data_IF_790097423426
#
_entry.id   IF_790097423426
#
_cell.length_a   1.000
_cell.length_b   1.000
_cell.length_c   1.000
_cell.angle_alpha   90.00
_cell.angle_beta   90.00
_cell.angle_gamma   90.00
#
_symmetry.space_group_name_H-M   'P 1'
#
loop_
_entity.id
_entity.type
_entity.pdbx_description
1 polymer ?
#
# COMPACT_ATOMS: atom_id res chain seq x y z
N UNK A 1 7.02 6.62 -10.16
CA UNK A 1 6.46 5.69 -9.38
C UNK A 1 5.91 5.95 -8.38
N UNK A 2 4.70 5.73 -7.83
CA UNK A 2 4.11 6.10 -6.66
C UNK A 2 4.94 4.80 -5.31
N UNK A 3 5.25 5.53 -4.43
CA UNK A 3 6.00 4.77 -3.44
C UNK A 3 5.03 4.12 -2.16
N UNK A 4 4.91 3.14 -1.60
CA UNK A 4 4.92 1.89 -0.66
C UNK A 4 4.36 3.24 0.91
N UNK A 5 4.92 4.17 1.15
CA UNK A 5 4.50 5.25 1.89
C UNK A 5 3.04 5.96 1.36
N UNK A 6 2.93 6.23 0.29
CA UNK A 6 1.54 7.43 -0.24
C UNK A 6 0.36 5.95 -0.53
N UNK A 7 0.49 5.05 -0.76
CA UNK A 7 -0.20 4.01 -0.75
C UNK A 7 -0.98 3.85 0.57
N UNK A 8 0.07 3.60 1.89
CA UNK A 8 0.00 3.55 3.48
C UNK A 8 -1.02 4.31 3.39
N UNK A 9 -0.73 6.26 3.49
CA UNK A 9 -1.72 7.44 3.68
C UNK A 9 -3.14 7.40 3.09
N UNK A 10 -3.16 6.92 1.96
CA UNK A 10 -4.47 6.41 1.29
C UNK A 10 -5.26 5.67 1.91
N UNK A 11 -4.83 4.35 2.37
CA UNK A 11 -5.36 3.24 2.97
C UNK A 11 -5.67 4.30 4.53
N UNK A 12 -4.98 4.71 4.69
CA UNK A 12 -5.81 5.65 6.32
C UNK A 12 -6.44 6.97 5.95
N UNK A 13 -6.53 7.66 5.14
CA UNK A 13 -7.11 8.71 4.85
C UNK A 13 -8.69 7.57 4.26
N UNK A 14 -8.94 6.56 3.71
CA UNK A 14 -9.91 5.67 3.30
C UNK A 14 -10.44 5.18 4.64
N UNK A 15 -9.78 4.90 6.11
CA UNK A 15 -10.19 4.21 6.99
C UNK A 15 -10.68 5.69 7.82
N UNK A 16 -10.24 6.89 7.80
CA UNK A 16 -10.41 7.79 8.57
C UNK A 16 -12.08 8.15 7.99
N UNK A 17 -12.28 8.33 6.80
CA UNK A 17 -13.13 8.47 5.80
C UNK A 17 -14.24 7.70 6.71
N UNK A 18 -14.31 6.29 6.48
CA UNK A 18 -15.11 5.39 6.81
C UNK A 18 -15.35 5.25 8.44
N UNK A 19 -14.76 5.83 9.13
CA UNK A 19 -15.07 6.01 10.78
C UNK A 19 -16.02 7.48 10.76
N UNK A 20 -16.14 8.17 9.82
CA UNK A 20 -16.93 9.51 9.66
C UNK A 20 -18.48 9.05 8.99
N UNK A 21 -18.48 8.06 8.05
CA UNK A 21 -19.67 7.29 7.11
C UNK A 21 -20.27 6.78 8.48
N UNK A 22 -21.79 6.76 8.46
CA UNK A 22 -22.47 5.77 9.11
C UNK A 22 -22.28 4.44 8.55
N UNK A 23 -22.33 3.51 9.30
CA UNK A 23 -22.60 2.22 8.97
C UNK A 23 -23.11 1.86 7.93
N UNK A 24 -23.10 1.35 6.60
CA UNK A 24 -23.63 1.04 5.63
C UNK A 24 -22.75 0.38 4.42
N UNK A 25 -23.29 0.07 3.46
CA UNK A 25 -22.59 -0.04 1.81
C UNK A 25 -21.00 0.93 1.47
N UNK A 26 -21.49 2.11 1.81
CA UNK A 26 -20.16 3.23 1.49
C UNK A 26 -19.05 3.42 2.87
N UNK A 27 -19.70 2.96 3.97
CA UNK A 27 -18.36 3.00 4.62
C UNK A 27 -17.59 1.55 4.82
N UNK A 28 -18.25 0.51 4.38
CA UNK A 28 -17.85 -1.01 3.41
C UNK A 28 -16.98 -0.53 2.64
N UNK A 29 -17.39 -0.26 1.38
CA UNK A 29 -16.63 0.53 0.54
C UNK A 29 -14.74 0.78 0.50
N UNK A 30 -15.37 2.31 1.31
CA UNK A 30 -14.15 2.44 1.92
C UNK A 30 -12.98 1.76 2.77
N UNK A 31 -13.99 0.73 3.64
CA UNK A 31 -12.94 -0.16 4.47
C UNK A 31 -11.78 -1.13 3.19
N UNK A 32 -12.89 -1.41 2.13
CA UNK A 32 -11.79 -1.86 1.25
C UNK A 32 -11.38 -1.84 0.18
N UNK A 33 -11.48 -0.34 -0.34
CA UNK A 33 -10.38 0.60 -0.47
C UNK A 33 -9.23 0.70 0.28
N UNK A 34 -9.34 1.07 1.57
CA UNK A 34 -8.08 0.71 2.39
C UNK A 34 -7.25 -0.16 2.43
N UNK A 35 -8.03 -1.79 2.12
CA UNK A 35 -7.31 -2.70 2.42
C UNK A 35 -6.73 -3.29 1.09
N UNK A 36 -7.51 -2.43 -0.37
CA UNK A 36 -6.67 -2.77 -1.31
C UNK A 36 -5.30 -1.66 -1.56
N UNK A 37 -5.36 -0.59 -0.85
CA UNK A 37 -4.26 0.13 -0.72
C UNK A 37 -3.37 -0.66 0.23
N UNK A 38 -3.34 -1.05 1.13
CA UNK A 38 -2.33 -1.38 1.93
C UNK A 38 -1.90 -3.16 1.54
N UNK A 39 -2.47 -3.85 0.67
CA UNK A 39 -1.99 -4.69 -0.11
C UNK A 39 -0.89 -4.45 -1.45
N UNK A 40 -1.55 -3.13 -1.91
CA UNK A 40 -0.49 -2.63 -2.55
C UNK A 40 0.82 -2.20 -2.37
N UNK A 41 0.51 -1.45 -1.27
CA UNK A 41 1.74 -0.86 -0.45
C UNK A 41 2.53 -2.11 0.25
N UNK A 42 2.33 -2.95 0.65
CA UNK A 42 2.81 -4.24 0.95
C UNK A 42 3.60 -4.81 -0.19
N UNK A 43 2.65 -5.33 -1.68
CA UNK A 43 3.31 -5.57 -2.76
C UNK A 43 4.61 -5.05 -3.10
N UNK A 44 4.46 -3.55 -2.77
CA UNK A 44 5.96 -2.60 -3.47
C UNK A 44 6.54 -2.84 -2.48
N UNK A 45 6.35 -3.08 -1.35
CA UNK A 45 7.33 -3.24 -0.15
C UNK A 45 8.33 -4.45 -0.43
N UNK A 46 7.77 -5.49 -0.80
CA UNK A 46 8.09 -6.78 -1.21
C UNK A 46 8.95 -6.37 -2.46
N UNK A 47 8.73 -5.87 -3.62
CA UNK A 47 9.48 -5.77 -4.29
C UNK A 47 10.97 -4.99 -4.23
N UNK A 48 10.81 -4.08 -3.58
CA UNK A 48 12.16 -3.20 -3.51
C UNK A 48 12.98 -3.89 -2.36
N UNK A 49 12.54 -4.89 -1.51
CA UNK A 49 13.08 -6.05 -1.24
C UNK A 49 14.08 -6.69 -1.69
N UNK A 50 13.62 -7.34 -3.20
CA UNK A 50 14.04 -8.34 -3.96
C UNK A 50 15.01 -7.64 -4.69
N UNK A 51 14.95 -6.27 -4.88
CA UNK A 51 15.54 -5.63 -5.66
C UNK A 51 17.30 -5.11 -4.74
N UNK A 52 17.44 -5.64 -3.93
CA UNK A 52 18.31 -5.33 -3.10
C UNK A 52 19.51 -6.67 -3.07
N UNK A 53 19.07 -7.55 -3.71
CA UNK A 53 19.94 -8.82 -3.71
C UNK A 53 20.78 -8.86 -5.19
N UNK A 54 19.85 -8.30 -6.32
CA UNK A 54 20.37 -8.72 -7.44
C UNK A 54 21.47 -7.30 -7.82
N UNK A 55 21.55 -5.97 -7.44
CA UNK A 55 22.67 -5.46 -7.92
C UNK A 55 24.03 -5.45 -7.55
N UNK A 56 24.23 -6.51 -6.48
CA UNK A 56 25.63 -7.03 -5.83
C UNK A 56 26.38 -8.20 -6.30
N UNK A 57 26.25 -8.13 -7.88
CA UNK A 57 26.65 -9.13 -8.32
C UNK A 57 26.98 -8.52 -9.91
N UNK A 58 26.76 -7.50 -10.07
CA UNK A 58 27.46 -7.30 -11.21
C UNK A 58 28.74 -6.57 -11.37
N UNK A 59 29.57 -6.16 -10.09
CA UNK A 59 30.37 -4.95 -10.31
C UNK A 59 32.05 -6.05 -10.55
N UNK A 60 31.75 -7.04 -10.48
CA UNK A 60 33.13 -8.13 -10.16
C UNK A 60 33.29 -9.43 -11.27
N UNK A 61 33.88 -8.80 -12.69
CA UNK A 61 34.08 -9.95 -13.45
C UNK A 61 34.55 -8.93 -14.89
#
# INVERSE_FOLDING_TARGET
>A
MKKASEYRQHAEECRVLARQVPEGAQRDQLLEMAKTWDALAEDRGKSVQERTETDALKDSG
#
